data_IF_751205554171
#
_entry.id   IF_751205554171
#
_cell.length_a   1.000
_cell.length_b   1.000
_cell.length_c   1.000
_cell.angle_alpha   90.00
_cell.angle_beta   90.00
_cell.angle_gamma   90.00
#
_symmetry.space_group_name_H-M   'P 1'
#
loop_
_entity.id
_entity.type
_entity.pdbx_description
1 polymer ?
#
# COMPACT_ATOMS: atom_id res chain seq x y z
N UNK A 1 -36.50 8.16 12.21
CA UNK A 1 -36.00 8.80 10.87
C UNK A 1 -35.86 7.25 10.05
N UNK A 2 -36.73 6.60 8.86
CA UNK A 2 -35.75 5.36 8.59
C UNK A 2 -34.55 5.47 8.07
N UNK A 3 -33.51 4.48 7.71
CA UNK A 3 -31.91 5.11 7.86
C UNK A 3 -31.91 4.98 6.35
N UNK A 4 -32.78 4.32 5.83
CA UNK A 4 -32.45 4.16 4.06
C UNK A 4 -32.92 5.49 3.63
N UNK A 5 -34.24 6.24 4.18
CA UNK A 5 -34.49 7.63 3.49
C UNK A 5 -33.19 8.24 3.84
N UNK A 6 -32.48 8.39 4.85
CA UNK A 6 -31.08 9.36 4.97
C UNK A 6 -30.03 9.41 3.49
N UNK A 7 -30.09 7.74 3.41
CA UNK A 7 -29.24 7.52 2.40
C UNK A 7 -29.45 7.43 1.38
N UNK A 8 -30.71 7.51 0.79
CA UNK A 8 -31.42 8.05 -0.56
C UNK A 8 -31.36 9.28 -0.61
N UNK A 9 -31.47 10.23 0.41
CA UNK A 9 -31.39 11.65 0.21
C UNK A 9 -30.17 12.00 0.24
N UNK A 10 -28.90 11.24 0.70
CA UNK A 10 -27.27 12.29 0.64
C UNK A 10 -27.07 11.41 -0.94
N UNK A 11 -27.80 10.47 -1.78
CA UNK A 11 -27.48 9.75 -2.44
C UNK A 11 -27.64 10.99 -3.89
N UNK A 12 -29.09 11.20 -3.32
CA UNK A 12 -29.74 11.95 -4.75
C UNK A 12 -28.89 13.74 -4.00
N UNK A 13 -28.61 14.06 -2.91
CA UNK A 13 -28.23 15.14 -3.24
C UNK A 13 -26.35 15.22 -3.82
N UNK A 14 -25.70 13.98 -3.73
CA UNK A 14 -24.66 13.73 -4.34
C UNK A 14 -24.75 13.71 -6.21
N UNK A 15 -25.79 12.87 -6.17
CA UNK A 15 -25.72 12.33 -7.50
C UNK A 15 -25.73 14.02 -8.93
N UNK A 16 -25.46 14.92 -9.20
CA UNK A 16 -24.75 15.56 -9.80
C UNK A 16 -23.05 15.52 -9.96
N UNK A 17 -22.74 15.29 -9.11
CA UNK A 17 -21.38 14.74 -9.04
C UNK A 17 -20.74 13.46 -9.54
N UNK A 18 -21.95 12.33 -9.50
CA UNK A 18 -21.61 10.69 -10.16
C UNK A 18 -22.58 10.35 -11.39
N UNK A 19 -23.49 11.68 -11.59
CA UNK A 19 -24.58 11.42 -12.84
C UNK A 19 -25.59 10.39 -12.54
N UNK A 20 -26.57 10.83 -13.57
CA UNK A 20 -27.87 10.08 -12.96
C UNK A 20 -27.51 8.34 -13.22
N UNK A 21 -27.16 8.16 -14.00
CA UNK A 21 -27.01 6.33 -14.19
C UNK A 21 -25.97 5.66 -13.12
N UNK A 22 -25.06 6.14 -12.25
CA UNK A 22 -24.24 5.96 -11.32
C UNK A 22 -25.55 5.59 -9.98
N UNK A 23 -26.08 7.26 -9.75
CA UNK A 23 -26.62 6.87 -8.90
C UNK A 23 -28.18 6.06 -8.97
N UNK A 24 -29.09 6.14 -9.98
CA UNK A 24 -29.70 4.85 -9.92
C UNK A 24 -29.34 3.33 -9.63
N UNK A 25 -27.86 3.13 -10.11
CA UNK A 25 -27.14 1.66 -10.04
C UNK A 25 -27.09 1.33 -8.29
N UNK A 26 -26.43 2.51 -7.89
CA UNK A 26 -26.60 2.41 -6.36
C UNK A 26 -27.46 2.18 -5.55
N UNK A 27 -28.79 2.67 -6.17
CA UNK A 27 -29.99 3.06 -5.49
C UNK A 27 -30.45 1.42 -5.79
N UNK A 28 -30.61 0.87 -6.81
CA UNK A 28 -31.07 -0.49 -7.36
C UNK A 28 -30.09 -1.09 -6.53
N UNK A 29 -29.14 -0.87 -6.36
CA UNK A 29 -27.79 -2.34 -5.32
C UNK A 29 -28.58 -1.79 -3.96
N UNK A 30 -28.94 -1.24 -3.45
CA UNK A 30 -29.31 -0.68 -2.16
C UNK A 30 -30.57 -1.92 -1.55
N UNK A 31 -31.34 -1.67 -2.91
CA UNK A 31 -32.61 -2.51 -2.93
C UNK A 31 -32.48 -4.17 -2.92
N UNK A 32 -31.59 -4.38 -4.06
CA UNK A 32 -31.51 -5.55 -4.60
C UNK A 32 -30.68 -6.18 -3.27
N UNK A 33 -29.63 -5.39 -2.93
CA UNK A 33 -28.37 -6.33 -1.85
C UNK A 33 -28.68 -6.20 0.05
N UNK A 34 -29.92 -5.57 0.08
CA UNK A 34 -30.01 -5.90 1.60
C UNK A 34 -28.99 -4.78 2.42
N UNK A 35 -28.79 -3.99 2.21
CA UNK A 35 -27.47 -3.38 2.58
C UNK A 35 -26.52 -3.53 2.90
N UNK A 36 -25.36 -3.65 2.30
CA UNK A 36 -24.06 -3.59 2.35
C UNK A 36 -23.09 -2.03 1.53
N UNK A 37 -23.11 -1.47 2.28
CA UNK A 37 -22.26 0.06 2.10
C UNK A 37 -20.73 -0.55 2.52
N UNK A 38 -19.95 -0.79 1.62
CA UNK A 38 -18.45 -0.96 1.66
C UNK A 38 -17.90 0.32 1.33
N UNK A 39 -17.45 1.23 2.67
CA UNK A 39 -16.77 2.52 2.63
C UNK A 39 -15.69 1.77 1.19
N UNK A 40 -15.31 3.42 0.76
CA UNK A 40 -14.15 3.28 -0.06
C UNK A 40 -12.95 3.48 0.85
N UNK A 41 -11.86 2.59 1.10
CA UNK A 41 -10.69 2.55 1.31
C UNK A 41 -10.50 1.09 0.77
N UNK A 42 -10.82 0.68 -0.32
CA UNK A 42 -10.01 -0.79 -0.38
C UNK A 42 -9.37 -0.05 -2.71
N UNK A 43 -8.66 0.52 -2.60
CA UNK A 43 -7.17 0.43 -3.36
C UNK A 43 -6.31 -0.54 -2.69
N UNK A 44 -6.18 -1.76 -2.89
CA UNK A 44 -5.41 -2.57 -2.73
C UNK A 44 -3.86 -2.24 -3.86
N UNK A 45 -3.12 -1.38 -3.27
CA UNK A 45 -1.65 -0.83 -4.00
C UNK A 45 -1.38 -2.62 -4.76
N UNK A 46 -1.21 -2.40 -5.76
CA UNK A 46 -0.54 -3.83 -6.39
C UNK A 46 0.39 -4.22 -5.29
N UNK A 47 0.57 -5.82 -5.22
CA UNK A 47 1.63 -6.24 -3.84
C UNK A 47 2.57 -6.24 -5.47
N UNK A 48 2.46 -6.21 -6.21
CA UNK A 48 3.55 -6.75 -7.78
C UNK A 48 3.80 -5.77 -8.78
N UNK A 49 4.91 -4.89 -9.14
CA UNK A 49 5.20 -4.33 -10.05
C UNK A 49 5.65 -5.07 -11.49
N UNK A 50 5.25 -4.80 -12.00
CA UNK A 50 5.40 -5.68 -13.99
C UNK A 50 6.44 -4.71 -14.33
N UNK A 51 7.69 -4.80 -14.72
CA UNK A 51 8.48 -4.22 -15.76
C UNK A 51 8.75 -5.08 -16.66
N UNK A 52 8.77 -4.17 -17.65
CA UNK A 52 9.02 -4.55 -19.22
C UNK A 52 10.61 -4.48 -19.02
N UNK A 53 11.03 -5.61 -19.83
CA UNK A 53 12.69 -5.38 -20.07
C UNK A 53 12.81 -5.58 -21.69
N UNK A 54 14.32 -4.88 -22.53
CA UNK A 54 14.12 -5.43 -23.27
C UNK A 54 13.56 -6.62 -24.29
N UNK A 55 13.10 -6.00 -25.67
CA UNK A 55 12.65 -7.85 -26.08
C UNK A 55 10.95 -8.19 -25.83
N UNK A 56 10.65 -7.37 -25.07
CA UNK A 56 8.96 -8.03 -24.28
C UNK A 56 9.24 -8.41 -23.39
N UNK A 57 10.39 -8.89 -22.63
CA UNK A 57 10.59 -9.84 -21.78
C UNK A 57 10.33 -9.23 -20.23
N UNK A 58 8.35 -9.25 -19.75
CA UNK A 58 8.04 -8.74 -18.15
C UNK A 58 8.84 -9.21 -17.44
N UNK A 59 8.96 -8.63 -16.21
CA UNK A 59 9.23 -9.37 -15.10
C UNK A 59 8.84 -8.78 -14.07
N UNK A 60 7.79 -9.26 -13.35
CA UNK A 60 7.34 -9.22 -11.98
C UNK A 60 8.30 -9.30 -10.78
N UNK A 61 8.01 -8.03 -10.15
CA UNK A 61 8.94 -7.67 -8.91
C UNK A 61 7.92 -7.32 -7.63
N UNK A 62 8.02 -7.88 -5.96
CA UNK A 62 7.92 -7.90 -5.19
C UNK A 62 8.29 -6.38 -4.62
N UNK A 63 7.23 -5.17 -4.39
CA UNK A 63 7.86 -3.89 -4.07
C UNK A 63 8.78 -3.85 -3.04
N UNK A 64 8.29 -4.76 -1.69
CA UNK A 64 10.04 -4.90 -0.83
C UNK A 64 10.78 -5.35 -1.12
N UNK A 65 11.16 -6.66 -2.57
CA UNK A 65 12.35 -6.64 -2.97
C UNK A 65 13.06 -5.52 -3.43
N UNK A 66 12.19 -5.11 -4.81
CA UNK A 66 12.78 -3.96 -5.32
C UNK A 66 13.11 -2.86 -4.01
N UNK A 67 12.41 -2.15 -2.98
CA UNK A 67 12.69 -1.52 -2.27
C UNK A 67 14.44 -2.07 -1.16
N UNK A 68 14.56 -2.87 -0.85
CA UNK A 68 15.85 -3.66 -0.15
C UNK A 68 16.75 -3.96 -1.41
N UNK A 69 16.37 -4.22 -2.14
CA UNK A 69 17.42 -3.26 -3.40
C UNK A 69 18.29 -2.53 -3.60
N UNK A 70 17.28 -1.73 -3.80
CA UNK A 70 17.59 -0.16 -3.75
C UNK A 70 18.51 0.40 -2.78
N UNK A 71 17.77 0.11 -1.04
CA UNK A 71 18.76 0.22 0.16
C UNK A 71 19.97 -0.12 -0.15
N UNK A 72 20.08 -1.61 -0.36
CA UNK A 72 21.21 -2.20 -0.43
C UNK A 72 22.56 -1.57 -1.79
N UNK A 73 22.03 -1.03 -2.86
CA UNK A 73 22.40 -0.65 -3.61
C UNK A 73 23.38 0.45 -3.23
N UNK A 74 22.56 1.55 -2.21
CA UNK A 74 22.91 2.90 -1.82
C UNK A 74 23.99 3.02 -1.35
N UNK A 75 25.12 3.95 -1.65
CA UNK A 75 26.78 3.68 -0.88
C UNK A 75 26.61 4.83 0.24
N UNK A 76 25.16 4.94 0.60
CA UNK A 76 25.20 6.01 1.73
C UNK A 76 25.59 4.93 3.08
N UNK A 77 26.57 5.42 3.42
CA UNK A 77 27.54 5.02 4.85
C UNK A 77 27.05 3.56 5.53
N UNK A 78 27.40 2.44 4.57
CA UNK A 78 27.54 1.16 5.46
C UNK A 78 28.09 1.35 7.23
N UNK A 79 28.38 2.45 7.34
CA UNK A 79 29.13 2.36 8.83
C UNK A 79 28.03 2.99 9.74
N UNK A 80 26.50 3.52 9.33
CA UNK A 80 25.34 3.61 10.58
C UNK A 80 24.26 2.63 10.04
N UNK A 81 24.02 2.53 11.44
CA UNK A 81 22.45 1.31 11.76
C UNK A 81 21.87 1.72 10.78
N UNK A 82 21.14 0.86 10.49
CA UNK A 82 20.26 0.28 9.24
C UNK A 82 18.67 1.24 9.15
N UNK A 83 18.46 1.44 10.71
CA UNK A 83 17.07 2.36 10.86
C UNK A 83 17.63 3.67 10.56
N UNK A 84 18.99 4.12 10.70
CA UNK A 84 19.25 5.69 10.21
C UNK A 84 19.68 5.79 8.57
N UNK A 85 20.71 4.79 8.51
CA UNK A 85 20.21 4.70 6.72
C UNK A 85 19.02 4.32 5.97
N UNK A 86 18.35 4.11 6.42
CA UNK A 86 16.70 3.80 5.79
C UNK A 86 15.74 5.31 5.91
N UNK A 87 16.15 5.74 7.09
CA UNK A 87 15.57 6.96 7.52
C UNK A 87 16.72 8.16 6.90
N UNK A 88 17.58 8.42 5.92
CA UNK A 88 18.55 9.01 5.38
C UNK A 88 18.00 8.86 3.78
N UNK A 89 17.25 7.44 3.67
CA UNK A 89 17.51 7.45 1.89
C UNK A 89 16.26 7.43 1.57
N UNK A 90 14.81 7.76 2.73
CA UNK A 90 13.78 7.66 2.34
C UNK A 90 12.92 8.87 3.11
N UNK A 91 14.13 9.66 3.89
CA UNK A 91 13.15 10.77 4.03
C UNK A 91 12.28 10.64 5.57
N UNK A 92 12.48 9.60 6.67
CA UNK A 92 11.14 9.18 7.05
C UNK A 92 11.44 9.20 8.57
N UNK A 93 10.20 9.51 9.41
CA UNK A 93 11.12 9.29 10.54
C UNK A 93 11.31 8.08 11.41
N UNK A 94 12.41 7.75 12.72
CA UNK A 94 12.97 7.00 13.21
C UNK A 94 11.56 5.63 13.47
N UNK A 95 10.73 6.06 13.95
CA UNK A 95 9.41 4.77 13.86
C UNK A 95 9.41 4.09 12.65
N UNK A 96 9.58 5.11 11.91
CA UNK A 96 8.99 4.56 10.44
C UNK A 96 10.47 3.62 10.17
N UNK A 97 11.29 4.37 9.84
CA UNK A 97 12.50 3.87 9.39
C UNK A 97 12.69 2.04 10.14
N UNK A 98 12.44 1.80 11.32
CA UNK A 98 12.70 0.67 12.76
C UNK A 98 11.64 -0.17 11.84
N UNK A 99 10.25 0.15 11.74
CA UNK A 99 9.01 -0.64 11.16
C UNK A 99 9.31 -1.30 9.26
N UNK A 100 9.97 -0.22 8.63
CA UNK A 100 10.60 -0.35 7.58
C UNK A 100 11.98 -1.61 7.79
N UNK A 101 12.63 -1.66 8.43
CA UNK A 101 13.89 -2.59 8.55
C UNK A 101 13.19 -4.33 8.87
N UNK A 102 12.33 -4.05 9.94
CA UNK A 102 11.46 -5.03 10.46
C UNK A 102 10.71 -6.02 9.21
N UNK A 103 9.83 -4.89 8.44
CA UNK A 103 9.31 -5.58 7.08
C UNK A 103 9.90 -5.99 5.83
N UNK A 104 11.40 -5.73 5.93
CA UNK A 104 12.46 -6.01 5.04
C UNK A 104 13.15 -6.97 5.70
N UNK A 105 12.63 -7.95 7.03
CA UNK A 105 13.87 -8.99 7.25
C UNK A 105 15.14 -8.19 7.81
N UNK A 106 15.57 -6.92 8.13
CA UNK A 106 16.98 -6.53 8.33
C UNK A 106 16.80 -5.80 10.05
N UNK A 107 17.65 -6.38 10.20
CA UNK A 107 17.99 -5.93 11.85
C UNK A 107 18.24 -4.63 12.09
N UNK A 108 17.30 -3.81 12.59
CA UNK A 108 17.29 -2.13 12.40
C UNK A 108 18.76 -1.54 13.50
N UNK A 109 18.84 -2.24 14.25
CA UNK A 109 20.40 -1.96 15.23
C UNK A 109 21.46 -3.02 14.74
N UNK A 110 21.42 -3.07 13.44
CA UNK A 110 22.57 -3.93 12.72
C UNK A 110 23.51 -2.76 11.96
N UNK A 111 24.61 -2.78 11.09
CA UNK A 111 25.32 -2.32 10.36
C UNK A 111 24.81 -2.95 8.79
N UNK A 112 24.85 -4.34 9.42
CA UNK A 112 24.85 -5.23 7.51
C UNK A 112 23.56 -4.85 7.06
N UNK A 113 23.36 -4.70 6.02
CA UNK A 113 22.16 -4.43 5.33
C UNK A 113 21.60 -5.80 4.52
N UNK A 114 21.39 -6.81 5.43
CA UNK A 114 20.90 -8.20 5.29
C UNK A 114 19.62 -8.91 5.94
N UNK A 115 18.82 -9.05 5.04
CA UNK A 115 17.60 -9.90 5.59
C UNK A 115 18.35 -10.93 6.61
N UNK A 116 17.64 -11.01 7.86
CA UNK A 116 17.75 -12.18 8.41
C UNK A 116 16.97 -13.42 8.26
N UNK A 117 17.96 -14.61 7.80
CA UNK A 117 17.39 -15.68 7.70
C UNK A 117 16.31 -16.33 9.07
N UNK A 118 15.06 -16.81 8.83
CA UNK A 118 14.62 -17.27 9.85
C UNK A 118 15.14 -18.24 10.65
N UNK A 119 15.29 -17.86 11.71
CA UNK A 119 15.95 -18.92 12.78
C UNK A 119 14.88 -19.86 12.77
N UNK A 120 15.22 -21.21 12.38
CA UNK A 120 14.08 -22.45 12.12
C UNK A 120 14.64 -23.53 12.76
N UNK A 121 14.20 -23.11 14.00
CA UNK A 121 13.99 -24.27 15.15
C UNK A 121 13.02 -25.36 15.07
#
# INVERSE_FOLDING_TARGET
MDIKEVVKTAILRNSHEWGDEQAEAVLKAINEAGFLVVPAKAQAVPAKLVLELEKGRFKEYEFKALLRQSLRASKVTRSKLNWVHVMSMLGTGSTVAHRICEALGVNPDGTEFKAQEPAND
#
